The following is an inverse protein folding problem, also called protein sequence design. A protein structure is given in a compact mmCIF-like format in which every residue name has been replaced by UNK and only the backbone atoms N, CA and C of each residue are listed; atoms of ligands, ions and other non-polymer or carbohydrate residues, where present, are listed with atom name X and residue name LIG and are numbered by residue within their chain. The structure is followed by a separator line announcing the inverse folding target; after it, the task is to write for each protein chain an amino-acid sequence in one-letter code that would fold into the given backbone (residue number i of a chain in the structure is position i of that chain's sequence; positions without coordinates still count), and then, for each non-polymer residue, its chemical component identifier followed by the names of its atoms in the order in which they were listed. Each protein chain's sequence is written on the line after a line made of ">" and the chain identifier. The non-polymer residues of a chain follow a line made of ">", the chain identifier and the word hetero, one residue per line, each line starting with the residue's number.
data_IF_028756002575
#
_entry.id   IF_028756002575
#
_cell.length_a   1.000
_cell.length_b   1.000
_cell.length_c   1.000
_cell.angle_alpha   90.00
_cell.angle_beta   90.00
_cell.angle_gamma   90.00
#
_symmetry.space_group_name_H-M   'P 1'
#
loop_
_entity.id
_entity.type
_entity.pdbx_description
1 polymer ?
#
# COMPACT_ATOMS: atom_id res chain seq x y z
N UNK A 1 -11.06 -0.35 19.09
CA UNK A 1 -10.24 -1.75 18.43
C UNK A 1 -8.67 -0.66 18.94
N UNK A 2 -8.25 -1.83 19.73
CA UNK A 2 -6.65 -1.22 19.86
C UNK A 2 -5.78 -0.88 18.69
N UNK A 3 -5.21 0.11 18.40
CA UNK A 3 -4.05 0.20 17.21
C UNK A 3 -3.45 -1.00 17.76
N UNK A 4 -3.02 -1.81 17.02
CA UNK A 4 -1.80 -2.34 16.72
C UNK A 4 -0.29 -1.33 16.59
N UNK A 5 0.49 -1.33 17.86
CA UNK A 5 1.83 -0.28 17.89
C UNK A 5 2.54 -0.66 16.98
N UNK A 6 2.68 0.73 15.78
CA UNK A 6 3.57 0.20 14.82
C UNK A 6 5.02 -0.59 14.86
N UNK A 7 5.60 -0.93 16.00
CA UNK A 7 6.62 -1.54 16.46
C UNK A 7 6.82 -2.96 16.34
N UNK A 8 5.23 -3.36 16.90
CA UNK A 8 4.67 -5.15 17.09
C UNK A 8 4.91 -5.42 15.49
N UNK A 9 5.29 -5.20 14.36
CA UNK A 9 5.35 -5.17 13.09
C UNK A 9 7.03 -5.89 13.03
N UNK A 10 7.78 -4.76 13.67
CA UNK A 10 9.37 -5.36 13.38
C UNK A 10 9.59 -6.87 13.13
N UNK A 11 9.14 -7.54 14.76
CA UNK A 11 9.79 -8.94 14.46
C UNK A 11 9.40 -9.88 13.48
N UNK A 12 7.67 -9.27 13.19
CA UNK A 12 6.90 -9.85 11.90
C UNK A 12 7.87 -9.73 10.71
N UNK A 13 7.84 -8.91 10.27
CA UNK A 13 8.68 -8.35 9.10
C UNK A 13 10.18 -9.17 9.14
N UNK A 14 11.19 -9.30 10.19
CA UNK A 14 12.48 -10.51 10.97
C UNK A 14 12.11 -11.62 10.14
N UNK A 15 10.59 -12.13 10.66
CA UNK A 15 10.25 -13.58 10.08
C UNK A 15 10.25 -13.44 8.74
N UNK A 16 9.17 -12.54 7.60
CA UNK A 16 9.20 -12.67 6.77
C UNK A 16 10.43 -12.57 5.94
N UNK A 17 11.62 -12.08 6.25
CA UNK A 17 12.84 -12.29 5.77
C UNK A 17 13.33 -13.33 5.60
N UNK A 18 13.22 -14.12 6.84
CA UNK A 18 13.65 -15.54 7.06
C UNK A 18 12.72 -16.52 6.45
N UNK A 19 11.71 -16.36 6.21
CA UNK A 19 10.79 -17.28 5.40
C UNK A 19 10.59 -17.03 3.57
N UNK A 20 11.37 -15.88 3.66
CA UNK A 20 10.41 -15.31 2.25
C UNK A 20 9.19 -15.24 1.39
N UNK A 21 8.41 -14.53 2.69
CA UNK A 21 7.40 -14.58 2.64
C UNK A 21 6.50 -13.46 1.30
N UNK A 22 7.45 -13.09 0.71
CA UNK A 22 6.79 -12.18 -0.15
C UNK A 22 7.44 -12.44 -1.46
N UNK A 23 7.11 -11.74 -3.09
CA UNK A 23 7.67 -12.08 -3.82
C UNK A 23 9.18 -11.45 -4.49
N UNK A 24 9.00 -10.27 -3.29
CA UNK A 24 10.40 -9.29 -3.81
C UNK A 24 11.57 -10.20 -2.54
N UNK A 25 12.93 -9.82 -3.00
CA UNK A 25 13.98 -10.54 -2.04
C UNK A 25 13.98 -9.19 -1.15
N UNK A 26 13.72 -9.89 0.07
CA UNK A 26 13.47 -9.09 1.65
C UNK A 26 14.96 -8.98 2.16
N UNK A 27 15.16 -7.80 2.72
CA UNK A 27 16.95 -7.34 3.00
C UNK A 27 16.94 -7.14 4.19
N UNK A 28 16.01 -5.68 4.66
CA UNK A 28 16.36 -5.68 6.11
C UNK A 28 15.04 -4.72 6.59
N UNK A 29 14.92 -4.22 7.97
CA UNK A 29 13.76 -3.92 8.75
C UNK A 29 14.59 -2.30 9.44
N UNK A 30 14.31 -1.25 9.24
CA UNK A 30 14.14 0.09 9.76
C UNK A 30 13.32 0.22 10.55
N UNK A 31 13.49 1.06 11.76
CA UNK A 31 12.46 1.40 12.90
C UNK A 31 12.56 3.17 12.56
N UNK A 32 11.60 3.40 12.75
CA UNK A 32 11.39 4.87 12.33
C UNK A 32 10.41 5.19 13.68
N UNK A 33 9.71 4.19 14.70
CA UNK A 33 8.77 4.29 15.53
C UNK A 33 9.06 5.89 16.66
N UNK A 34 10.24 6.57 16.29
CA UNK A 34 10.13 7.90 16.77
C UNK A 34 9.80 9.08 16.13
N UNK A 35 9.57 8.74 14.88
CA UNK A 35 8.70 9.78 13.94
C UNK A 35 7.24 9.99 14.58
N UNK A 36 6.25 10.90 14.49
CA UNK A 36 5.24 11.49 15.05
C UNK A 36 4.21 11.17 14.30
N UNK A 37 4.40 11.54 12.73
CA UNK A 37 3.62 11.41 11.63
C UNK A 37 4.36 11.27 10.43
N UNK A 38 4.61 9.90 10.45
CA UNK A 38 5.01 9.23 8.80
C UNK A 38 5.79 7.69 9.00
N UNK A 39 6.32 7.29 8.40
CA UNK A 39 7.33 6.35 8.50
C UNK A 39 7.41 5.59 9.39
N UNK A 40 6.85 4.07 10.36
CA UNK A 40 7.26 3.86 11.35
C UNK A 40 8.06 2.74 11.10
N UNK A 41 7.68 1.77 10.36
CA UNK A 41 8.66 0.66 10.16
C UNK A 41 8.81 0.11 9.00
N UNK A 42 10.17 0.58 8.34
CA UNK A 42 10.34 -0.06 6.74
C UNK A 42 10.78 -1.20 6.42
N UNK A 43 10.35 -2.18 6.11
CA UNK A 43 10.91 -3.31 5.25
C UNK A 43 11.32 -3.43 4.01
N UNK A 44 12.93 -3.20 3.86
CA UNK A 44 13.24 -2.73 2.62
C UNK A 44 13.83 -3.96 2.16
N UNK A 45 13.18 -4.51 0.64
CA UNK A 45 13.73 -5.15 -0.55
C UNK A 45 14.28 -4.88 -1.49
N UNK A 46 14.80 -5.79 -2.69
CA UNK A 46 15.70 -5.21 -3.77
C UNK A 46 14.75 -4.45 -4.65
N UNK A 47 13.88 -4.99 -4.66
CA UNK A 47 12.72 -4.26 -6.15
C UNK A 47 12.26 -3.15 -5.35
N UNK A 48 11.17 -3.42 -4.24
CA UNK A 48 10.64 -2.72 -3.45
C UNK A 48 10.58 -2.63 -1.92
N UNK A 49 9.91 -1.45 -1.41
CA UNK A 49 9.71 -0.87 0.20
C UNK A 49 8.24 -1.49 0.21
N UNK A 50 8.16 -2.23 1.79
CA UNK A 50 7.21 -1.64 2.30
C UNK A 50 7.02 -1.11 3.80
N UNK A 51 6.47 -0.32 4.15
CA UNK A 51 5.81 0.72 5.07
C UNK A 51 4.85 0.38 5.66
N UNK A 52 4.81 0.22 7.32
CA UNK A 52 3.87 1.04 8.03
C UNK A 52 3.84 2.40 8.48
N UNK A 53 3.22 3.24 7.88
CA UNK A 53 3.07 4.61 7.94
C UNK A 53 1.75 5.09 8.61
N UNK A 54 2.08 6.24 9.29
CA UNK A 54 1.42 7.03 9.65
C UNK A 54 0.95 8.55 9.75
N UNK A 55 1.34 8.84 8.54
CA UNK A 55 1.49 10.26 7.97
C UNK A 55 -0.24 10.62 7.51
N UNK A 56 -0.41 11.72 7.61
CA UNK A 56 -1.79 12.19 7.66
C UNK A 56 -2.62 11.40 8.89
N UNK A 57 -2.03 11.12 9.95
CA UNK A 57 -3.07 10.72 11.42
C UNK A 57 -3.62 9.03 10.95
N UNK A 58 -3.21 8.43 10.11
CA UNK A 58 -3.51 7.04 9.42
C UNK A 58 -2.85 6.61 9.36
N UNK A 59 -2.84 5.33 10.13
CA UNK A 59 -2.49 3.85 10.19
C UNK A 59 -2.48 3.29 8.85
N UNK A 60 -1.62 2.99 7.94
CA UNK A 60 -1.40 2.36 7.20
C UNK A 60 -0.14 1.42 6.52
N UNK A 61 -0.90 0.72 5.55
CA UNK A 61 0.49 -0.07 4.63
C UNK A 61 1.11 0.75 3.28
N UNK A 62 1.86 0.63 3.11
CA UNK A 62 2.21 1.01 1.70
C UNK A 62 3.06 0.51 0.85
N UNK A 63 3.56 0.44 -0.12
CA UNK A 63 4.10 -1.02 -1.34
C UNK A 63 5.01 0.25 -2.16
N UNK A 64 6.08 0.67 -2.40
CA UNK A 64 6.78 1.74 -3.05
C UNK A 64 7.67 0.74 -3.97
N UNK A 65 7.50 0.40 -4.90
CA UNK A 65 8.11 -0.27 -6.05
C UNK A 65 9.45 0.67 -6.49
N UNK A 66 10.89 0.55 -6.95
CA UNK A 66 12.02 1.16 -6.82
C UNK A 66 13.07 0.63 -8.05
N UNK A 67 12.61 -1.01 -8.39
CA UNK A 67 13.13 -1.11 -10.27
C UNK A 67 11.95 -0.64 -11.27
N UNK A 68 12.13 -0.96 -12.62
CA UNK A 68 11.26 -0.85 -13.87
C UNK A 68 10.14 -1.61 -13.50
N UNK A 69 9.07 -1.25 -14.21
CA UNK A 69 8.14 -2.97 -14.53
C UNK A 69 7.54 -2.83 -15.88
N UNK A 70 7.74 -4.17 -16.28
CA UNK A 70 7.08 -4.13 -17.82
C UNK A 70 5.69 -4.03 -17.94
N UNK A 71 5.46 -3.87 -19.57
CA UNK A 71 3.79 -3.69 -19.63
C UNK A 71 3.16 -2.48 -19.34
N UNK A 72 1.61 -2.01 -19.85
CA UNK A 72 0.76 -1.40 -19.38
C UNK A 72 0.75 -0.57 -17.80
N UNK A 73 0.65 0.55 -17.81
CA UNK A 73 1.20 1.34 -16.29
C UNK A 73 -0.43 0.40 -15.93
N UNK A 74 -1.72 0.22 -16.37
CA UNK A 74 -3.31 -0.09 -15.74
C UNK A 74 -2.72 -1.59 -15.19
N UNK A 75 -2.03 -2.77 -15.96
CA UNK A 75 -1.52 -4.04 -15.27
C UNK A 75 -0.42 -3.64 -14.34
N UNK A 76 0.33 -3.16 -14.39
CA UNK A 76 1.33 -2.68 -13.31
C UNK A 76 0.65 -2.13 -11.96
N UNK A 77 -0.37 -1.32 -12.00
CA UNK A 77 -1.06 -0.95 -10.79
C UNK A 77 -1.87 -2.04 -10.45
N UNK A 78 -2.57 -2.88 -10.81
CA UNK A 78 -3.04 -3.98 -10.85
C UNK A 78 -1.94 -4.99 -9.48
N UNK A 79 -1.02 -4.94 -10.97
CA UNK A 79 0.07 -6.14 -9.58
C UNK A 79 0.58 -5.68 -8.58
N UNK A 80 0.98 -4.22 -8.57
CA UNK A 80 1.47 -3.39 -7.73
C UNK A 80 0.01 -3.75 -6.41
N UNK A 81 -0.95 -3.23 -6.46
CA UNK A 81 -2.06 -3.83 -5.37
C UNK A 81 -2.32 -5.32 -4.99
N UNK A 82 -1.95 -5.65 -5.93
CA UNK A 82 -2.12 -6.92 -5.40
C UNK A 82 -0.73 -7.86 -4.40
N UNK A 83 -0.10 -7.39 -4.52
CA UNK A 83 0.75 -7.46 -3.77
C UNK A 83 1.38 -6.66 -3.06
N UNK A 84 0.30 -5.48 -2.43
CA UNK A 84 0.33 -4.58 -1.35
C UNK A 84 -0.77 -5.31 -0.39
N UNK A 85 -1.92 -5.92 -1.07
CA UNK A 85 -2.90 -6.33 -0.39
C UNK A 85 -2.39 -7.82 0.25
N UNK A 86 -2.09 -8.58 -0.75
CA UNK A 86 -1.20 -9.57 0.08
C UNK A 86 -0.54 -9.77 1.07
N UNK A 87 0.36 -8.66 1.27
CA UNK A 87 0.92 -8.07 2.22
C UNK A 87 0.24 -8.01 3.37
N UNK A 88 -0.58 -7.24 3.08
CA UNK A 88 -1.96 -6.51 4.36
C UNK A 88 -2.33 -7.59 4.86
N UNK A 89 -2.65 -8.78 4.04
CA UNK A 89 -3.49 -10.06 3.97
C UNK A 89 -2.85 -10.40 5.13
N UNK A 90 -1.62 -10.72 4.89
CA UNK A 90 -0.35 -11.59 5.31
C UNK A 90 -0.15 -11.43 6.89
N UNK A 91 -0.11 -9.61 7.30
CA UNK A 91 0.11 -9.35 9.06
C UNK A 91 -1.54 -9.44 9.17
N UNK A 92 -2.73 -9.05 8.69
CA UNK A 92 -4.29 -9.66 9.57
C UNK A 92 -4.02 -11.15 10.35
N UNK A 93 -3.17 -12.27 9.50
CA UNK A 93 -3.17 -13.51 10.08
C UNK A 93 -1.89 -13.90 10.77
N UNK A 94 -1.24 -13.06 11.13
CA UNK A 94 -0.11 -12.91 11.80
C UNK A 94 -0.52 -12.77 13.16
N UNK A 95 -0.27 -13.80 13.88
CA UNK A 95 -0.60 -13.90 15.75
C UNK A 95 0.51 -13.07 16.43
N UNK A 96 1.13 -13.13 15.68
CA UNK A 96 2.78 -12.00 17.06
C UNK A 96 2.06 -10.45 16.83
N UNK A 97 1.58 -10.26 15.50
CA UNK A 97 1.31 -8.99 15.81
C UNK A 97 0.02 -8.12 16.85
N UNK A 98 -0.13 -9.34 16.93
CA UNK A 98 -1.89 -8.67 18.46
C UNK A 98 -1.93 -10.75 18.62
N UNK A 99 -1.21 -10.85 20.27
CA UNK A 99 -1.00 -11.76 20.83
C UNK A 99 -2.61 -12.10 21.18
N UNK A 100 -3.45 -10.75 21.71
CA UNK A 100 -5.06 -11.13 21.97
C UNK A 100 -6.02 -10.74 20.90
N UNK A 101 -5.71 -10.39 20.06
CA UNK A 101 -7.02 -10.08 18.97
C UNK A 101 -7.10 -9.80 17.43
N UNK A 102 -7.43 -9.61 16.94
CA UNK A 102 -7.79 -9.60 15.69
C UNK A 102 -7.57 -7.97 15.04
N UNK A 103 -7.01 -7.60 14.13
CA UNK A 103 -6.53 -6.18 13.65
C UNK A 103 -6.94 -6.44 11.98
N UNK A 104 -7.54 -5.78 11.85
CA UNK A 104 -8.47 -5.89 9.91
C UNK A 104 -7.77 -4.19 9.49
N UNK A 105 -6.86 -4.23 8.11
CA UNK A 105 -7.59 -2.78 7.21
C UNK A 105 -9.16 -2.85 7.12
N UNK A 106 -9.02 -1.42 6.63
CA UNK A 106 -10.56 -1.28 6.20
C UNK A 106 -11.01 -1.77 4.76
N UNK A 107 -10.16 -1.66 3.94
CA UNK A 107 -10.16 -2.16 3.11
C UNK A 107 -10.85 -1.14 1.77
N UNK A 108 -11.32 0.10 2.36
CA UNK A 108 -12.30 1.18 1.70
C UNK A 108 -11.86 2.10 0.85
N UNK A 109 -10.06 2.17 0.98
CA UNK A 109 -9.87 3.31 0.80
C UNK A 109 -8.37 2.53 0.59
N UNK A 110 -7.50 3.13 -0.97
CA UNK A 110 -6.04 3.52 -1.49
C UNK A 110 -5.77 4.22 -1.91
N UNK A 111 -4.58 4.57 -2.02
CA UNK A 111 -3.72 5.67 -2.44
C UNK A 111 -2.72 5.52 -3.95
N UNK A 112 -2.60 5.98 -4.70
CA UNK A 112 -1.66 5.78 -5.69
C UNK A 112 -0.74 6.89 -5.88
N UNK A 113 0.63 7.08 -5.69
CA UNK A 113 1.38 8.09 -5.80
C UNK A 113 2.78 7.91 -6.48
N UNK A 114 2.54 8.51 -7.79
CA UNK A 114 3.97 8.28 -9.28
C UNK A 114 4.73 8.68 -7.99
N UNK A 115 6.05 8.14 -7.38
CA UNK A 115 7.04 8.73 -6.85
C UNK A 115 8.04 9.56 -7.48
N UNK A 116 8.30 9.12 -8.88
CA UNK A 116 9.50 9.80 -9.59
C UNK A 116 8.94 11.26 -9.91
N UNK A 117 9.39 12.08 -9.48
CA UNK A 117 8.36 13.43 -10.24
C UNK A 117 9.54 14.11 -11.23
N UNK A 118 10.13 13.34 -11.31
CA UNK A 118 10.82 13.89 -12.69
C UNK A 118 10.10 13.18 -13.96
N UNK A 119 9.91 11.80 -13.68
CA UNK A 119 9.18 11.21 -14.67
C UNK A 119 7.57 11.34 -14.75
N UNK A 120 7.26 11.99 -13.63
CA UNK A 120 5.35 12.20 -13.52
C UNK A 120 5.83 13.69 -12.73
N UNK A 121 5.80 14.91 -12.98
CA UNK A 121 5.44 15.84 -12.26
C UNK A 121 4.60 16.40 -12.29
N UNK A 122 3.99 17.13 -10.75
CA UNK A 122 2.52 17.11 -10.66
C UNK A 122 2.40 18.73 -11.51
N UNK A 123 1.12 18.27 -13.20
CA UNK A 123 1.03 19.36 -13.98
C UNK A 123 -0.59 18.16 -14.82
N UNK A 124 -0.79 19.23 -14.43
CA UNK A 124 -2.74 18.53 -15.39
C UNK A 124 -2.41 17.47 -16.72
N UNK A 125 -1.32 17.74 -17.49
CA UNK A 125 -1.12 16.86 -18.07
C UNK A 125 -0.24 15.17 -17.52
N UNK A 126 0.45 15.42 -16.40
CA UNK A 126 0.24 14.12 -15.63
C UNK A 126 -0.58 13.33 -15.15
N UNK A 127 -1.53 14.00 -14.29
CA UNK A 127 -2.52 14.13 -13.89
C UNK A 127 -3.54 13.16 -14.68
N UNK A 128 -4.19 13.52 -16.10
CA UNK A 128 -4.74 13.25 -17.00
C UNK A 128 -4.19 12.02 -17.79
N UNK A 129 -2.81 11.46 -18.02
CA UNK A 129 -2.50 10.56 -18.19
C UNK A 129 -2.18 9.45 -17.50
N UNK A 130 -2.42 9.51 -15.84
CA UNK A 130 -2.79 8.36 -14.84
C UNK A 130 -4.32 8.17 -14.73
N UNK A 131 -5.21 8.81 -14.89
CA UNK A 131 -6.65 8.85 -14.71
C UNK A 131 -7.16 7.85 -15.37
N UNK A 132 -6.35 7.34 -16.79
CA UNK A 132 -7.89 5.93 -16.97
C UNK A 132 -6.56 4.64 -16.59
N UNK A 133 -5.36 4.33 -16.13
CA UNK A 133 -4.90 3.22 -15.29
C UNK A 133 -5.59 3.44 -14.22
N UNK A 134 -5.50 4.94 -13.41
CA UNK A 134 -6.35 4.21 -11.95
C UNK A 134 -7.56 4.39 -11.99
N UNK A 135 -8.49 4.94 -13.02
CA UNK A 135 -10.04 4.41 -13.16
C UNK A 135 -10.28 2.63 -13.55
N UNK A 136 -9.30 2.56 -14.42
CA UNK A 136 -9.15 0.50 -13.91
C UNK A 136 -9.20 -0.03 -12.95
N UNK A 137 -8.46 0.28 -12.41
CA UNK A 137 -7.88 -0.59 -10.70
C UNK A 137 -8.92 0.19 -9.94
N UNK A 138 -9.58 0.91 -10.02
CA UNK A 138 -11.11 1.58 -9.16
C UNK A 138 -11.55 0.67 -9.62
N UNK A 139 -12.18 0.41 -10.73
CA UNK A 139 -13.26 -0.31 -11.42
C UNK A 139 -12.81 -2.11 -10.44
N UNK A 140 -11.88 -1.85 -11.13
CA UNK A 140 -11.51 -3.95 -10.70
C UNK A 140 -11.44 -3.80 -9.13
N UNK A 141 -11.05 -2.99 -7.99
CA UNK A 141 -11.14 -3.14 -7.05
C UNK A 141 -12.25 -3.20 -6.09
N UNK A 142 -13.09 -1.93 -6.37
CA UNK A 142 -14.60 -1.60 -6.00
C UNK A 142 -15.58 -1.67 -6.66
N UNK A 143 -15.06 -1.24 -8.07
CA UNK A 143 -16.61 -1.67 -8.99
C UNK A 143 -16.88 0.00 -9.03
N UNK A 144 -18.14 -0.04 -9.35
CA UNK A 144 -18.94 1.58 -9.35
C UNK A 144 -19.17 2.07 -8.25
N UNK A 145 -19.17 3.42 -8.55
CA UNK A 145 -19.41 4.36 -7.16
C UNK A 145 -18.02 4.67 -6.17
N UNK A 146 -17.03 4.55 -6.98
CA UNK A 146 -15.75 4.74 -6.29
C UNK A 146 -15.32 6.17 -6.55
N UNK A 147 -15.31 7.34 -5.23
CA UNK A 147 -15.09 8.51 -5.39
C UNK A 147 -13.07 8.58 -6.01
N UNK A 148 -12.95 8.59 -6.53
CA UNK A 148 -11.71 9.10 -7.24
C UNK A 148 -11.11 10.63 -7.38
N UNK A 149 -10.54 10.76 -6.40
CA UNK A 149 -9.57 12.42 -6.34
C UNK A 149 -7.94 12.32 -6.32
N UNK A 150 -7.89 13.73 -6.85
CA UNK A 150 -6.67 13.28 -6.94
C UNK A 150 -6.14 14.27 -5.17
N UNK A 151 -4.32 13.59 -4.75
CA UNK A 151 -4.04 14.09 -4.55
C UNK A 151 -3.74 15.43 -3.70
N UNK A 152 -4.53 16.12 -2.25
CA UNK A 152 -4.29 17.25 -1.93
C UNK A 152 -3.50 17.91 -1.30
N UNK A 153 -2.41 16.89 -0.50
CA UNK A 153 -1.69 17.42 0.51
C UNK A 153 -0.38 16.42 -0.11
N UNK A 154 -0.33 16.02 -1.20
CA UNK A 154 1.02 16.09 -1.46
C UNK A 154 1.62 16.16 -2.99
N UNK A 155 2.97 16.62 -2.70
CA UNK A 155 3.84 17.27 -3.93
C UNK A 155 4.14 16.64 -5.04
N UNK A 156 3.65 14.82 -4.87
CA UNK A 156 3.56 14.50 -5.96
C UNK A 156 2.26 14.25 -6.51
N UNK A 157 2.52 14.20 -7.70
CA UNK A 157 0.96 13.31 -8.50
C UNK A 157 0.37 11.94 -8.25
N UNK A 158 -0.71 12.07 -8.15
CA UNK A 158 -1.37 10.99 -7.63
C UNK A 158 -2.78 10.89 -7.22
N UNK A 159 -3.99 9.91 -6.82
CA UNK A 159 -5.02 9.61 -6.72
C UNK A 159 -5.32 8.79 -5.12
N UNK A 160 -6.06 9.52 -4.24
CA UNK A 160 -7.11 8.69 -3.94
C UNK A 160 -8.09 8.10 -3.85
N UNK A 161 -8.55 6.44 -3.64
CA UNK A 161 -10.08 5.94 -4.15
C UNK A 161 -10.61 5.49 -2.98
N UNK A 162 -11.46 5.62 -2.97
CA UNK A 162 -12.07 5.64 -1.57
C UNK A 162 -13.91 5.25 -1.77
N UNK A 163 -13.76 4.06 -2.02
CA UNK A 163 -14.99 2.94 -1.89
C UNK A 163 -16.39 3.59 -0.99
N UNK A 164 -17.59 2.95 -1.00
CA UNK A 164 -18.73 3.44 -0.19
C UNK A 164 -18.59 2.82 1.21
N UNK A 165 -18.09 1.58 1.21
CA UNK A 165 -18.10 0.53 2.44
C UNK A 165 -17.02 -0.10 1.95
N UNK A 166 -16.44 -0.84 3.97
CA UNK A 166 -15.17 -1.43 4.02
C UNK A 166 -15.56 -2.66 3.12
N UNK A 167 -14.59 -3.21 2.92
CA UNK A 167 -14.11 -4.79 2.24
C UNK A 167 -12.84 -5.57 2.54
N UNK A 168 -13.14 -6.46 3.07
CA UNK A 168 -11.74 -7.10 3.66
C UNK A 168 -10.63 -7.73 2.30
N UNK A 169 -9.53 -7.65 2.81
CA UNK A 169 -8.42 -8.13 1.91
C UNK A 169 -8.94 -9.17 0.39
N UNK A 170 -9.34 -10.23 1.65
CA UNK A 170 -9.44 -11.11 0.96
C UNK A 170 -10.70 -11.15 -0.23
N UNK A 171 -11.55 -10.60 0.12
CA UNK A 171 -12.45 -9.72 -0.91
C UNK A 171 -11.98 -8.90 -2.19
N UNK A 172 -10.79 -8.53 -2.20
CA UNK A 172 -10.35 -7.10 -2.52
C UNK A 172 -9.12 -7.86 -3.61
N UNK A 173 -8.50 -9.13 -3.07
CA UNK A 173 -8.00 -10.24 -3.82
C UNK A 173 -8.17 -10.59 -4.76
N UNK A 174 -9.41 -11.06 -4.07
CA UNK A 174 -10.29 -11.94 -5.43
C UNK A 174 -10.54 -11.07 -6.52
N UNK A 175 -11.35 -10.03 -6.14
CA UNK A 175 -11.24 -9.16 -7.03
C UNK A 175 -9.91 -8.87 -8.45
N UNK A 176 -8.71 -8.87 -8.04
CA UNK A 176 -7.69 -8.91 -8.72
C UNK A 176 -7.31 -10.11 -9.54
N UNK A 177 -7.96 -11.07 -9.15
CA UNK A 177 -7.95 -12.67 -9.94
C UNK A 177 -8.17 -12.42 -11.44
#
# INVERSE_FOLDING_TARGET
>A
PQAVAPGAVIPVFHRWIRERAAPEMLIDVADYTHLVDGPQVLLVAHEANYVIDLSEGRPGLAYTRKLPAEGPLAERLLAAARVLLAAGRRLEQDAEVMPAGRFAFRGDEIALVANDRLVAPRTAAAEAGLRGPVGALAERLYGDGVDIQPLSHSDRVGFSLKAAGPASLDALLARLT
#
